data_IF_725040480614
#
_entry.id   IF_725040480614
#
_cell.length_a   1.000
_cell.length_b   1.000
_cell.length_c   1.000
_cell.angle_alpha   90.00
_cell.angle_beta   90.00
_cell.angle_gamma   90.00
#
_symmetry.space_group_name_H-M   'P 1'
#
loop_
_entity.id
_entity.type
_entity.pdbx_description
1 polymer ?
#
# COMPACT_ATOMS: atom_id res chain seq x y z
N UNK A 1 19.47 -21.83 -40.78
CA UNK A 1 20.18 -20.41 -40.18
C UNK A 1 19.16 -20.04 -39.48
N UNK A 2 19.32 -18.50 -38.50
CA UNK A 2 18.94 -18.15 -37.19
C UNK A 2 19.50 -19.32 -35.67
N UNK A 3 20.16 -18.57 -35.25
CA UNK A 3 21.11 -19.48 -34.09
C UNK A 3 20.48 -18.41 -33.09
N UNK A 4 20.28 -19.68 -32.33
CA UNK A 4 20.11 -18.91 -30.67
C UNK A 4 21.38 -18.40 -29.76
N UNK A 5 21.21 -17.57 -29.08
CA UNK A 5 21.85 -16.28 -28.81
C UNK A 5 22.46 -17.23 -27.61
N UNK A 6 23.31 -17.96 -26.91
CA UNK A 6 23.73 -18.35 -25.52
C UNK A 6 24.32 -16.69 -24.77
N UNK A 7 23.69 -16.32 -23.78
CA UNK A 7 24.42 -15.48 -22.83
C UNK A 7 25.17 -16.06 -22.11
N UNK A 8 26.84 -16.25 -22.47
CA UNK A 8 27.46 -17.17 -22.03
C UNK A 8 28.17 -15.72 -20.99
N UNK A 9 29.18 -16.58 -20.40
CA UNK A 9 29.48 -15.99 -19.03
C UNK A 9 30.23 -14.84 -19.07
N UNK A 10 29.59 -13.76 -18.76
CA UNK A 10 30.52 -12.73 -18.49
C UNK A 10 30.98 -12.61 -16.74
N UNK A 11 32.47 -12.85 -16.78
CA UNK A 11 32.86 -12.84 -15.64
C UNK A 11 32.59 -11.71 -14.65
N UNK A 12 32.12 -12.60 -13.55
CA UNK A 12 31.97 -11.54 -12.14
C UNK A 12 33.50 -11.21 -11.97
N UNK A 13 33.99 -9.96 -11.73
CA UNK A 13 34.94 -9.51 -11.09
C UNK A 13 34.30 -9.40 -9.95
N UNK A 14 35.12 -10.49 -9.02
CA UNK A 14 34.94 -10.19 -7.51
C UNK A 14 35.61 -9.24 -6.98
N UNK A 15 34.73 -8.28 -6.70
CA UNK A 15 35.26 -7.14 -5.79
C UNK A 15 35.87 -7.76 -4.07
N UNK A 16 36.75 -7.29 -3.88
CA UNK A 16 37.32 -7.95 -2.71
C UNK A 16 36.61 -7.87 -1.68
N UNK A 17 35.98 -8.49 -0.82
CA UNK A 17 34.60 -8.74 0.38
C UNK A 17 35.72 -8.07 1.74
N UNK A 18 35.15 -6.76 1.67
CA UNK A 18 35.50 -5.82 2.45
C UNK A 18 35.04 -6.31 4.32
N UNK A 19 35.87 -6.15 5.25
CA UNK A 19 35.84 -6.57 6.50
C UNK A 19 34.52 -6.21 7.18
N UNK A 20 33.42 -6.76 7.26
CA UNK A 20 32.21 -6.26 8.13
C UNK A 20 32.93 -5.25 9.59
N UNK A 21 32.68 -4.05 9.11
CA UNK A 21 32.59 -3.61 10.01
C UNK A 21 31.51 -3.09 11.09
N UNK A 22 31.16 -2.53 12.36
CA UNK A 22 30.04 -2.54 13.12
C UNK A 22 28.69 -1.73 12.56
N UNK A 23 27.85 -1.65 13.54
CA UNK A 23 26.94 -0.13 13.23
C UNK A 23 27.42 0.89 14.22
N UNK A 24 26.78 2.27 13.65
CA UNK A 24 26.87 3.43 14.12
C UNK A 24 28.46 4.20 13.83
N UNK A 25 28.46 4.79 13.42
CA UNK A 25 29.61 5.69 12.67
C UNK A 25 30.93 5.58 12.72
N UNK A 26 31.36 5.47 11.10
CA UNK A 26 32.68 5.21 11.34
C UNK A 26 33.89 5.92 12.54
N UNK A 27 34.80 5.40 12.95
CA UNK A 27 35.73 6.33 14.07
C UNK A 27 36.82 6.51 12.80
N UNK A 28 37.74 7.99 13.55
CA UNK A 28 38.59 8.59 12.41
C UNK A 28 39.86 7.56 12.67
N UNK A 29 39.70 6.60 13.79
CA UNK A 29 40.88 5.63 14.03
C UNK A 29 40.39 4.50 13.62
N UNK A 30 39.48 4.14 13.30
CA UNK A 30 39.21 2.98 11.97
C UNK A 30 39.31 3.22 10.56
N UNK A 31 38.93 4.55 10.18
CA UNK A 31 39.41 5.03 8.71
C UNK A 31 41.11 4.66 8.77
N UNK A 32 41.67 5.35 9.71
CA UNK A 32 43.27 4.93 9.64
C UNK A 32 43.52 3.56 9.30
N UNK A 33 42.27 2.53 9.61
CA UNK A 33 42.64 1.22 9.52
C UNK A 33 42.07 0.41 8.24
N UNK A 34 41.12 1.25 7.74
CA UNK A 34 40.89 0.50 6.27
C UNK A 34 41.16 1.10 5.25
N UNK A 35 41.72 2.37 5.65
CA UNK A 35 42.02 2.74 4.38
C UNK A 35 44.01 2.09 4.15
N UNK A 36 44.44 2.27 5.19
CA UNK A 36 45.53 1.39 5.29
C UNK A 36 45.80 0.09 4.21
N UNK A 37 44.53 -0.89 4.78
CA UNK A 37 44.18 -1.77 4.14
C UNK A 37 43.65 -2.24 2.40
N UNK A 38 43.13 -1.08 2.05
CA UNK A 38 42.22 -0.71 1.17
C UNK A 38 43.81 -0.20 0.32
N UNK A 39 44.74 1.02 0.82
CA UNK A 39 45.56 0.62 0.04
C UNK A 39 46.84 0.03 0.00
N UNK A 40 47.06 -1.15 0.53
CA UNK A 40 47.26 -2.48 0.68
C UNK A 40 47.41 -3.32 -0.73
N UNK A 41 45.52 -3.20 -0.85
CA UNK A 41 44.75 -3.98 -1.72
C UNK A 41 44.85 -3.50 -2.95
N UNK A 42 44.81 -2.40 -3.61
CA UNK A 42 45.13 -1.66 -4.34
C UNK A 42 46.52 -1.57 -5.02
N UNK A 43 47.88 -1.60 -4.52
CA UNK A 43 49.09 -1.73 -4.58
C UNK A 43 49.17 -2.47 -4.88
N UNK A 44 48.82 -3.94 -4.51
CA UNK A 44 49.37 -5.73 -4.60
C UNK A 44 48.32 -5.86 -6.02
N UNK A 45 47.06 -5.45 -5.89
CA UNK A 45 46.31 -6.01 -7.52
C UNK A 45 47.33 -5.13 -8.82
N UNK A 46 47.88 -3.98 -8.63
CA UNK A 46 48.73 -3.19 -9.12
C UNK A 46 50.54 -4.18 -9.55
N UNK A 47 50.71 -5.18 -8.83
CA UNK A 47 51.63 -5.63 -9.14
C UNK A 47 52.87 -4.97 -7.88
N UNK A 48 53.18 -3.93 -7.32
CA UNK A 48 53.86 -3.11 -7.04
C UNK A 48 54.88 -4.19 -5.93
N UNK A 49 56.11 -3.83 -5.91
CA UNK A 49 57.04 -4.43 -5.10
C UNK A 49 56.39 -3.75 -3.09
N UNK A 50 56.94 -4.78 -2.51
CA UNK A 50 56.39 -4.96 -1.14
C UNK A 50 57.32 -3.42 -0.23
N UNK A 51 58.35 -2.77 -0.69
CA UNK A 51 58.92 -2.01 -0.70
C UNK A 51 58.12 -0.35 -0.40
N UNK A 52 58.04 -0.57 -2.05
CA UNK A 52 57.01 0.59 -2.54
C UNK A 52 56.17 0.48 -2.07
N UNK A 53 54.74 -0.50 -1.90
CA UNK A 53 53.96 -0.71 -0.74
C UNK A 53 53.96 -0.06 0.33
N UNK A 54 55.10 -0.38 1.29
CA UNK A 54 55.27 -0.10 2.25
C UNK A 54 55.32 1.69 2.74
N UNK A 55 56.05 2.19 1.89
CA UNK A 55 56.43 3.50 1.13
C UNK A 55 54.74 4.20 1.25
N UNK A 56 54.31 3.91 0.61
CA UNK A 56 53.10 4.50 -0.28
C UNK A 56 51.68 4.57 0.43
N UNK A 57 51.96 3.22 1.89
CA UNK A 57 50.83 3.31 2.49
C UNK A 57 51.09 4.07 3.73
N UNK A 58 52.42 4.22 4.00
CA UNK A 58 52.93 4.88 4.71
C UNK A 58 52.52 6.61 4.73
N UNK A 59 52.56 7.05 3.29
CA UNK A 59 52.52 8.50 2.62
C UNK A 59 50.99 8.90 2.89
N UNK A 60 50.19 7.78 2.30
CA UNK A 60 48.64 7.95 2.64
C UNK A 60 47.80 7.76 4.29
N UNK A 61 48.67 7.30 5.07
CA UNK A 61 48.24 7.28 6.64
C UNK A 61 48.88 8.62 7.31
N UNK A 62 50.45 8.94 6.93
CA UNK A 62 50.85 10.49 7.14
C UNK A 62 49.97 11.16 7.32
N UNK A 63 48.86 11.30 5.64
CA UNK A 63 48.32 12.50 5.15
C UNK A 63 47.18 12.10 6.15
N UNK A 64 46.30 11.12 6.11
CA UNK A 64 45.18 11.26 7.07
C UNK A 64 45.39 11.62 8.92
N UNK A 65 46.70 11.24 8.78
CA UNK A 65 47.30 11.95 10.52
C UNK A 65 47.52 13.14 10.80
N UNK A 66 48.22 14.04 9.78
CA UNK A 66 48.32 15.69 9.16
C UNK A 66 46.97 16.51 9.81
N UNK A 67 45.97 15.67 8.67
CA UNK A 67 44.58 16.47 8.47
C UNK A 67 44.03 16.18 9.78
N UNK A 68 44.24 14.73 10.71
CA UNK A 68 43.47 14.59 12.00
C UNK A 68 44.07 15.84 12.91
N UNK A 69 45.29 15.63 12.96
CA UNK A 69 45.78 16.60 14.00
C UNK A 69 45.54 18.35 13.22
N UNK A 70 45.98 18.86 12.14
CA UNK A 70 45.80 19.96 12.17
C UNK A 70 44.03 20.14 12.91
N UNK A 71 43.20 19.57 12.52
CA UNK A 71 41.65 19.66 12.97
C UNK A 71 41.19 19.16 14.44
N UNK A 72 42.27 19.33 14.99
CA UNK A 72 41.78 18.55 16.75
C UNK A 72 41.28 16.87 16.78
N UNK A 73 41.31 16.62 15.62
CA UNK A 73 40.44 15.23 16.04
C UNK A 73 41.05 14.20 16.70
N UNK A 74 40.20 13.34 17.04
CA UNK A 74 40.66 12.14 18.01
C UNK A 74 40.04 10.71 17.44
N UNK A 75 40.95 9.62 17.63
CA UNK A 75 40.65 8.75 17.38
C UNK A 75 39.62 7.86 17.43
N UNK A 76 38.61 8.21 18.30
CA UNK A 76 37.38 7.86 18.66
C UNK A 76 36.27 9.09 18.50
N UNK A 77 36.83 10.45 17.11
CA UNK A 77 35.78 11.31 17.20
C UNK A 77 35.29 10.60 15.85
N UNK A 78 34.20 10.75 15.43
CA UNK A 78 33.35 10.25 14.40
C UNK A 78 33.59 10.57 13.07
N UNK A 79 33.38 10.11 12.02
CA UNK A 79 33.73 11.13 10.91
C UNK A 79 32.63 11.62 10.02
N UNK A 80 33.08 12.79 10.25
CA UNK A 80 31.40 13.52 9.77
C UNK A 80 31.99 14.68 8.62
N UNK A 81 31.19 16.12 9.02
CA UNK A 81 31.13 16.49 7.71
C UNK A 81 32.60 17.43 7.10
N UNK A 82 33.90 17.13 8.05
CA UNK A 82 35.27 17.96 7.84
C UNK A 82 35.81 16.68 6.47
N UNK A 83 35.26 15.71 6.89
CA UNK A 83 35.42 14.44 5.80
C UNK A 83 34.92 14.60 4.64
N UNK A 84 33.80 14.32 4.78
CA UNK A 84 31.99 14.33 3.95
C UNK A 84 31.75 15.27 3.48
N UNK A 85 31.83 16.87 3.69
CA UNK A 85 30.98 17.68 2.98
C UNK A 85 32.12 18.64 1.94
N UNK A 86 31.80 18.78 0.78
CA UNK A 86 33.58 19.30 -0.06
C UNK A 86 34.05 20.31 0.63
N UNK A 87 33.23 21.77 0.67
CA UNK A 87 33.61 22.79 1.64
C UNK A 87 34.27 23.09 2.69
N UNK A 88 33.70 21.67 3.76
CA UNK A 88 34.59 21.78 4.81
C UNK A 88 35.55 21.08 4.58
N UNK A 89 35.63 20.12 4.40
CA UNK A 89 37.09 19.52 3.52
C UNK A 89 37.99 20.27 3.12
N UNK A 90 37.59 20.81 2.23
CA UNK A 90 38.99 21.80 1.37
C UNK A 90 39.51 23.07 2.93
N UNK A 91 38.33 23.41 3.51
CA UNK A 91 39.37 24.15 5.22
C UNK A 91 39.60 23.14 5.53
N UNK A 92 39.47 21.94 5.98
CA UNK A 92 39.56 21.05 6.69
C UNK A 92 41.45 20.31 6.13
N UNK A 93 41.12 20.78 4.66
CA UNK A 93 42.97 20.31 4.09
C UNK A 93 43.63 21.74 4.19
N UNK A 94 43.00 23.09 4.25
CA UNK A 94 43.98 24.22 4.16
C UNK A 94 44.34 23.99 5.54
N UNK A 95 43.67 23.66 6.71
CA UNK A 95 44.12 23.66 8.09
C UNK A 95 45.84 23.15 8.12
N UNK A 96 46.56 21.87 7.48
CA UNK A 96 47.55 21.26 7.20
C UNK A 96 48.46 22.14 7.24
N UNK A 97 47.88 23.18 6.31
CA UNK A 97 49.63 25.03 6.19
C UNK A 97 49.70 24.84 7.76
N UNK A 98 49.35 24.74 8.32
CA UNK A 98 49.24 25.38 10.03
C UNK A 98 50.28 24.51 11.08
N UNK A 99 50.12 23.41 10.13
CA UNK A 99 51.61 22.01 10.94
C UNK A 99 53.03 22.87 10.58
N UNK A 100 53.97 22.58 11.45
CA UNK A 100 55.36 22.39 11.37
C UNK A 100 55.51 21.53 10.03
N UNK A 101 55.26 22.21 8.82
CA UNK A 101 56.06 20.60 8.01
C UNK A 101 56.24 21.84 6.83
N UNK A 102 56.91 20.69 5.68
CA UNK A 102 57.44 21.53 4.48
C UNK A 102 55.97 21.87 3.21
N UNK A 103 56.08 22.65 2.56
CA UNK A 103 55.06 22.91 1.58
C UNK A 103 54.60 21.64 0.65
N UNK A 104 56.23 20.77 0.35
CA UNK A 104 56.09 19.69 -0.51
C UNK A 104 55.32 18.89 0.23
N UNK A 105 55.73 18.45 1.78
CA UNK A 105 54.83 17.19 2.17
C UNK A 105 53.28 18.05 2.41
N UNK A 106 53.06 19.17 2.74
CA UNK A 106 51.92 19.44 3.10
C UNK A 106 51.04 19.22 1.81
N UNK A 107 51.24 20.27 0.15
CA UNK A 107 50.93 19.47 -1.15
C UNK A 107 50.87 17.93 -1.16
N UNK A 108 51.63 17.13 -1.09
CA UNK A 108 51.53 15.89 -1.00
C UNK A 108 50.53 15.26 -0.29
N UNK A 109 50.82 15.26 1.26
CA UNK A 109 49.29 15.19 2.20
C UNK A 109 48.27 15.54 1.39
N UNK A 110 47.64 16.81 1.32
CA UNK A 110 46.34 17.40 0.18
C UNK A 110 45.65 16.60 -0.88
N UNK A 111 47.65 16.28 -1.74
CA UNK A 111 47.47 15.15 -2.92
C UNK A 111 46.64 13.50 -2.58
N UNK A 112 46.86 13.03 -1.34
CA UNK A 112 46.88 11.91 -0.86
C UNK A 112 45.33 12.25 -0.50
N UNK A 113 44.82 13.00 0.48
CA UNK A 113 43.83 13.25 0.76
C UNK A 113 42.55 13.28 -0.08
N UNK A 114 42.91 14.42 -1.16
CA UNK A 114 41.76 14.56 -2.40
C UNK A 114 41.87 13.40 -3.58
N UNK A 115 42.99 12.29 -3.61
CA UNK A 115 43.34 10.89 -4.44
C UNK A 115 42.69 9.66 -3.56
N UNK A 116 42.67 9.76 -2.51
CA UNK A 116 42.68 8.25 -1.92
C UNK A 116 41.78 8.62 -0.24
N UNK A 117 41.95 9.27 0.08
CA UNK A 117 41.57 9.15 1.65
C UNK A 117 39.95 9.66 1.49
N UNK A 118 39.71 10.71 0.95
CA UNK A 118 38.25 11.28 0.73
C UNK A 118 37.18 10.34 -0.05
N UNK A 119 37.81 10.32 -1.53
CA UNK A 119 36.59 8.99 -2.28
C UNK A 119 37.05 7.75 -1.52
N UNK A 120 37.41 7.06 -0.34
CA UNK A 120 37.14 6.21 -0.08
C UNK A 120 36.39 5.85 1.20
N UNK A 121 36.85 7.34 1.87
CA UNK A 121 35.66 7.39 3.24
C UNK A 121 34.38 7.74 2.80
N UNK A 122 34.65 8.27 1.68
CA UNK A 122 33.03 8.62 1.10
C UNK A 122 31.92 7.26 0.30
N UNK A 123 33.14 6.13 -0.23
CA UNK A 123 32.65 4.44 -0.16
C UNK A 123 32.43 3.99 0.62
N UNK A 124 32.76 4.21 1.59
CA UNK A 124 32.38 3.47 2.94
C UNK A 124 31.69 4.36 3.73
N UNK A 125 31.32 5.29 3.94
CA UNK A 125 30.15 5.66 4.29
C UNK A 125 28.65 5.79 3.71
N UNK A 126 28.78 5.48 2.14
CA UNK A 126 27.77 4.75 1.06
C UNK A 126 26.96 3.63 1.27
N UNK A 127 28.73 2.86 1.66
CA UNK A 127 27.97 1.52 2.10
C UNK A 127 27.24 0.90 3.08
N UNK A 128 27.30 2.16 3.93
CA UNK A 128 27.25 1.89 5.31
C UNK A 128 25.73 3.12 5.86
N UNK A 129 25.17 3.23 4.81
CA UNK A 129 23.57 3.64 4.77
C UNK A 129 22.80 3.10 5.55
N UNK A 130 23.47 2.18 6.78
CA UNK A 130 22.63 1.62 7.65
C UNK A 130 22.07 2.60 8.88
N UNK A 131 22.63 4.02 9.17
CA UNK A 131 22.22 4.99 10.16
C UNK A 131 21.01 6.05 9.32
N UNK A 132 20.64 5.98 8.25
CA UNK A 132 19.50 6.42 7.68
C UNK A 132 17.81 5.10 7.63
N UNK A 133 17.26 5.70 8.63
CA UNK A 133 15.69 5.11 8.78
C UNK A 133 14.67 5.07 7.25
N UNK A 134 14.82 6.47 6.46
CA UNK A 134 14.28 6.51 5.37
C UNK A 134 15.16 7.14 4.35
N UNK A 135 14.49 7.03 3.34
CA UNK A 135 14.88 7.26 1.55
C UNK A 135 15.33 8.73 1.88
N UNK A 136 14.49 9.61 2.67
CA UNK A 136 14.84 11.15 2.67
C UNK A 136 16.18 11.68 3.30
N UNK A 137 16.23 10.71 4.44
CA UNK A 137 18.02 10.80 5.12
C UNK A 137 18.67 10.42 4.16
N UNK A 138 18.70 8.95 3.67
CA UNK A 138 19.41 8.55 2.74
C UNK A 138 20.14 9.53 1.51
N UNK A 139 18.98 10.06 0.71
CA UNK A 139 18.86 11.10 -0.48
C UNK A 139 19.92 12.28 0.10
N UNK A 140 19.53 12.97 1.14
CA UNK A 140 19.89 13.94 1.80
C UNK A 140 21.03 14.11 2.12
N UNK A 141 22.23 12.58 2.67
CA UNK A 141 23.09 12.17 3.12
C UNK A 141 24.30 11.92 1.93
N UNK A 142 23.52 11.86 1.36
CA UNK A 142 24.23 11.25 -0.66
C UNK A 142 24.34 12.97 -1.06
N UNK A 143 23.51 13.67 -0.89
CA UNK A 143 23.55 14.72 -1.91
C UNK A 143 25.03 15.48 -0.91
N UNK A 144 24.44 15.70 0.50
CA UNK A 144 25.58 16.28 1.61
C UNK A 144 26.97 15.96 0.71
N UNK A 145 27.57 14.08 0.64
CA UNK A 145 28.55 13.88 0.87
C UNK A 145 29.18 14.51 -0.86
N UNK A 146 28.47 14.48 -1.49
CA UNK A 146 28.51 14.37 -3.64
C UNK A 146 28.75 16.33 -3.16
N UNK A 147 27.85 16.82 -2.84
CA UNK A 147 27.79 18.39 -2.96
C UNK A 147 27.20 18.71 -3.84
N UNK A 148 25.89 18.02 -4.70
CA UNK A 148 25.74 17.71 -5.77
C UNK A 148 23.92 18.81 -5.19
N UNK A 149 23.69 19.91 -6.27
CA UNK A 149 22.53 20.01 -6.20
C UNK A 149 20.99 18.74 -6.39
N UNK A 150 20.01 19.28 -5.65
CA UNK A 150 18.73 18.55 -5.81
C UNK A 150 18.47 18.69 -7.45
N UNK A 151 18.61 19.59 -8.53
CA UNK A 151 19.17 19.73 -9.96
C UNK A 151 20.18 19.57 -10.83
N UNK A 152 20.96 19.05 -10.35
CA UNK A 152 21.97 18.54 -10.76
C UNK A 152 21.84 16.97 -10.55
N UNK A 153 21.63 16.07 -9.92
CA UNK A 153 21.45 14.92 -9.43
C UNK A 153 19.92 14.50 -10.45
N UNK A 154 19.12 15.04 -10.44
CA UNK A 154 18.00 14.84 -11.33
C UNK A 154 18.19 14.68 -13.17
N UNK A 155 18.94 16.13 -13.11
CA UNK A 155 19.70 16.14 -14.49
C UNK A 155 20.31 14.91 -15.19
N UNK A 156 21.38 14.09 -13.74
CA UNK A 156 21.82 13.17 -14.42
C UNK A 156 21.00 11.80 -14.44
N UNK A 157 20.93 11.68 -13.59
CA UNK A 157 19.83 10.23 -12.95
C UNK A 157 18.89 10.01 -13.52
N UNK A 158 18.32 11.51 -14.83
CA UNK A 158 17.46 11.53 -15.83
C UNK A 158 15.66 11.52 -14.95
N UNK A 159 15.76 11.51 -13.75
CA UNK A 159 14.65 11.65 -12.56
C UNK A 159 13.92 13.13 -12.81
N UNK A 160 12.82 13.13 -12.67
CA UNK A 160 12.17 14.91 -12.87
C UNK A 160 13.34 15.81 -11.78
N UNK A 161 13.05 16.78 -11.65
CA UNK A 161 13.38 18.07 -10.48
C UNK A 161 12.29 18.06 -9.48
N UNK A 162 11.39 17.56 -9.91
CA UNK A 162 9.73 17.86 -9.15
C UNK A 162 9.97 16.38 -8.17
N UNK A 163 10.42 15.50 -8.72
CA UNK A 163 10.10 13.89 -8.27
C UNK A 163 11.36 13.56 -7.49
N UNK A 164 12.38 14.13 -7.50
CA UNK A 164 13.81 14.00 -6.59
C UNK A 164 13.10 14.71 -5.71
N UNK A 165 12.91 16.33 -5.80
CA UNK A 165 12.50 16.80 -4.79
C UNK A 165 11.70 16.71 -3.64
N UNK A 166 10.39 16.21 -4.07
CA UNK A 166 9.34 15.46 -3.17
C UNK A 166 10.16 14.18 -2.23
N UNK A 167 10.62 13.17 -2.84
CA UNK A 167 11.53 12.07 -1.88
C UNK A 167 12.66 12.47 -0.99
N UNK A 168 13.42 13.66 -1.69
CA UNK A 168 14.43 14.46 -0.53
C UNK A 168 13.72 15.07 0.34
N UNK A 169 12.43 15.62 0.71
CA UNK A 169 11.82 16.34 1.35
C UNK A 169 11.35 15.38 1.82
N UNK A 170 10.75 14.04 1.69
CA UNK A 170 10.28 13.17 2.58
C UNK A 170 8.52 12.97 2.32
N UNK A 171 8.35 13.92 1.48
CA UNK A 171 6.82 14.14 1.00
C UNK A 171 6.30 12.41 0.19
N UNK A 172 7.14 11.85 -0.32
CA UNK A 172 6.65 10.72 -1.19
C UNK A 172 7.59 9.75 -1.54
N UNK A 173 7.42 8.76 -1.25
CA UNK A 173 8.18 7.55 -1.47
C UNK A 173 7.97 6.87 -2.55
N UNK A 174 9.51 6.23 -3.63
CA UNK A 174 9.14 5.65 -4.56
C UNK A 174 8.39 4.46 -4.34
N UNK A 175 7.26 4.19 -5.10
CA UNK A 175 6.24 3.03 -4.59
C UNK A 175 5.15 2.21 -6.38
N UNK A 176 6.20 2.91 -7.55
CA UNK A 176 5.66 2.32 -8.63
C UNK A 176 6.59 1.55 -9.63
N UNK A 177 7.06 0.70 -10.10
CA UNK A 177 7.81 0.47 -11.19
C UNK A 177 8.69 1.08 -11.58
N UNK A 178 8.20 2.64 -12.36
CA UNK A 178 9.08 3.58 -12.94
C UNK A 178 9.43 4.33 -12.11
N UNK A 179 9.07 4.68 -10.79
CA UNK A 179 9.61 5.39 -9.74
C UNK A 179 10.87 4.05 -9.51
N UNK A 180 10.58 3.14 -8.75
CA UNK A 180 11.95 2.30 -8.15
C UNK A 180 13.58 1.90 -9.56
N UNK A 181 12.59 1.65 -10.60
CA UNK A 181 13.65 2.16 -12.08
C UNK A 181 14.23 3.84 -12.14
N UNK A 182 13.94 4.44 -11.67
CA UNK A 182 14.33 6.22 -11.46
C UNK A 182 15.09 5.95 -10.21
N UNK A 183 15.14 5.21 -9.16
CA UNK A 183 15.98 5.18 -8.01
C UNK A 183 17.35 4.36 -8.30
N UNK A 184 17.06 3.10 -9.16
CA UNK A 184 18.50 2.44 -9.63
C UNK A 184 19.04 3.36 -10.53
N UNK A 185 18.42 4.36 -11.12
CA UNK A 185 19.22 5.57 -11.85
C UNK A 185 19.59 6.50 -11.04
N UNK A 186 19.53 7.10 -10.12
CA UNK A 186 20.29 7.41 -8.94
C UNK A 186 21.17 6.97 -7.94
N UNK A 187 21.06 5.65 -7.90
CA UNK A 187 21.89 4.48 -6.94
C UNK A 187 23.26 4.47 -7.61
N UNK A 188 23.00 4.72 -8.98
CA UNK A 188 24.25 4.19 -10.15
C UNK A 188 24.85 5.69 -10.11
N UNK A 189 23.93 6.62 -10.48
CA UNK A 189 24.87 8.25 -10.24
C UNK A 189 25.37 8.77 -8.95
N UNK A 190 24.78 8.16 -7.79
CA UNK A 190 25.96 8.56 -6.91
C UNK A 190 26.31 7.31 -6.47
N UNK A 191 26.68 6.27 -6.81
CA UNK A 191 28.05 5.32 -6.60
C UNK A 191 27.51 4.39 -5.64
N UNK A 192 26.22 4.11 -5.45
CA UNK A 192 25.91 3.09 -4.27
C UNK A 192 25.60 1.58 -4.57
N UNK A 193 25.98 0.73 -4.29
CA UNK A 193 25.72 -0.33 -4.35
C UNK A 193 24.05 -0.37 -5.13
N UNK A 194 23.91 -1.57 -6.16
CA UNK A 194 21.88 -1.36 -6.13
C UNK A 194 21.80 -2.14 -5.54
N UNK A 195 20.42 -1.53 -5.18
CA UNK A 195 19.73 -2.06 -4.13
C UNK A 195 19.08 -1.04 -3.15
N UNK A 196 20.74 -0.09 -2.57
CA UNK A 196 21.12 0.58 -1.30
C UNK A 196 19.77 1.50 -0.68
N UNK A 197 19.21 2.31 -1.76
CA UNK A 197 17.86 3.07 -2.06
C UNK A 197 16.97 2.38 -1.90
N UNK A 198 16.75 1.22 -2.87
CA UNK A 198 15.20 0.90 -3.29
C UNK A 198 15.32 -0.37 -2.22
N UNK A 199 16.01 -0.58 -1.11
CA UNK A 199 15.17 -1.12 0.32
C UNK A 199 14.39 0.20 1.39
N UNK A 200 14.14 1.18 1.13
CA UNK A 200 13.89 2.09 1.22
C UNK A 200 12.05 2.49 0.42
N UNK A 201 11.97 1.87 -0.51
CA UNK A 201 11.29 2.14 -1.06
C UNK A 201 9.77 1.06 -1.22
N UNK A 202 8.64 1.50 -0.61
CA UNK A 202 7.28 0.77 -0.35
C UNK A 202 6.77 0.25 -1.81
N UNK A 203 6.95 -0.83 -1.66
CA UNK A 203 6.15 -1.66 -3.15
C UNK A 203 5.08 -1.80 -2.43
N UNK A 204 4.39 -0.83 -3.09
CA UNK A 204 2.73 -0.68 -3.23
C UNK A 204 2.46 -1.66 -4.27
N UNK A 205 2.55 -2.73 -4.08
CA UNK A 205 1.91 -3.99 -4.98
C UNK A 205 1.33 -3.53 -6.26
N UNK A 206 1.76 -3.56 -7.50
CA UNK A 206 1.26 -2.73 -8.58
C UNK A 206 0.11 -2.54 -8.90
N UNK A 207 -0.18 -1.59 -9.47
CA UNK A 207 -1.86 -0.84 -9.53
C UNK A 207 -1.90 -1.96 -10.84
N UNK A 208 -2.21 -3.63 -11.05
CA UNK A 208 -2.61 -4.33 -11.95
C UNK A 208 -3.87 -3.82 -12.88
N UNK A 209 -3.79 -3.25 -13.71
CA UNK A 209 -4.54 -2.43 -14.39
C UNK A 209 -5.11 -3.91 -15.32
N UNK A 210 -6.63 -3.55 -15.51
CA UNK A 210 -7.65 -4.28 -16.42
C UNK A 210 -7.39 -4.51 -17.77
N UNK A 211 -6.96 -3.38 -18.08
CA UNK A 211 -6.73 -2.86 -19.86
C UNK A 211 -5.19 -4.02 -20.33
N UNK A 212 -4.70 -3.98 -19.20
CA UNK A 212 -3.15 -4.78 -19.20
C UNK A 212 -3.15 -6.23 -19.66
N UNK A 213 -4.27 -6.91 -18.95
CA UNK A 213 -4.66 -8.47 -18.66
C UNK A 213 -4.61 -8.83 -19.97
N UNK A 214 -4.47 -10.41 -20.10
CA UNK A 214 -5.07 -11.13 -21.31
C UNK A 214 -5.94 -11.91 -21.01
N UNK A 215 -6.28 -12.19 -19.53
CA UNK A 215 -7.31 -12.97 -19.41
C UNK A 215 -8.90 -11.71 -18.81
N UNK A 216 -10.25 -12.02 -19.05
CA UNK A 216 -10.56 -11.80 -18.88
C UNK A 216 -11.63 -11.54 -16.97
N UNK A 217 -10.75 -10.45 -16.38
CA UNK A 217 -11.16 -10.26 -14.49
C UNK A 217 -12.20 -9.23 -14.75
N UNK A 218 -13.29 -9.37 -13.88
CA UNK A 218 -14.41 -8.29 -13.49
C UNK A 218 -13.50 -7.61 -12.24
N UNK A 219 -13.92 -5.76 -12.54
CA UNK A 219 -12.83 -5.14 -11.68
C UNK A 219 -13.10 -5.27 -10.11
N UNK A 220 -14.38 -6.05 -9.57
CA UNK A 220 -14.26 -6.77 -8.25
C UNK A 220 -13.54 -7.76 -7.93
N UNK A 221 -13.41 -8.38 -8.58
CA UNK A 221 -12.86 -9.93 -8.15
C UNK A 221 -11.20 -9.51 -8.58
N UNK A 222 -10.63 -8.76 -9.46
CA UNK A 222 -9.45 -8.04 -9.63
C UNK A 222 -8.88 -7.24 -8.01
N UNK A 223 -9.93 -6.44 -7.43
CA UNK A 223 -9.64 -5.71 -6.14
C UNK A 223 -9.41 -7.09 -5.18
N UNK A 224 -9.93 -8.41 -5.19
CA UNK A 224 -9.75 -9.25 -4.61
C UNK A 224 -8.45 -9.43 -4.36
N UNK A 225 -8.23 -10.58 -5.58
CA UNK A 225 -6.93 -11.06 -5.88
C UNK A 225 -5.56 -10.48 -5.79
N UNK A 226 -5.88 -8.49 -6.09
CA UNK A 226 -4.37 -7.86 -6.29
C UNK A 226 -3.48 -8.43 -5.09
N UNK A 227 -3.74 -8.24 -3.89
CA UNK A 227 -2.94 -8.56 -2.91
C UNK A 227 -1.99 -9.65 -2.64
N UNK A 228 -2.68 -11.00 -3.70
CA UNK A 228 -2.20 -12.16 -3.42
C UNK A 228 -1.37 -12.45 -4.69
N UNK A 229 -1.38 -11.20 -6.00
CA UNK A 229 -0.75 -11.97 -7.34
C UNK A 229 0.72 -11.57 -7.33
N UNK A 230 1.22 -11.85 -8.13
CA UNK A 230 2.71 -11.89 -8.36
C UNK A 230 2.97 -10.21 -9.04
N UNK A 231 4.25 -9.74 -8.82
CA UNK A 231 4.02 -8.21 -9.77
C UNK A 231 4.26 -7.65 -10.76
N UNK A 232 4.87 -9.22 -11.71
CA UNK A 232 5.02 -9.28 -12.86
C UNK A 232 3.90 -9.87 -13.77
N UNK A 233 2.48 -10.31 -12.88
CA UNK A 233 1.82 -10.77 -14.00
C UNK A 233 1.42 -10.15 -14.59
N UNK A 234 1.10 -9.14 -15.18
CA UNK A 234 0.81 -8.26 -16.59
C UNK A 234 1.68 -9.02 -17.65
N UNK A 235 3.19 -9.26 -17.00
CA UNK A 235 3.92 -10.06 -17.97
C UNK A 235 3.75 -11.07 -18.51
N UNK A 236 3.43 -12.26 -17.67
CA UNK A 236 2.73 -13.55 -17.69
C UNK A 236 1.76 -13.98 -19.18
N UNK A 237 2.27 -14.96 -19.30
CA UNK A 237 1.22 -15.44 -20.49
C UNK A 237 -0.26 -16.39 -20.24
N UNK A 238 -1.13 -16.08 -21.21
CA UNK A 238 -2.42 -15.93 -20.83
C UNK A 238 -2.92 -17.19 -20.11
N UNK A 239 -2.32 -18.42 -20.33
CA UNK A 239 -2.67 -19.54 -19.59
C UNK A 239 -2.12 -19.27 -18.21
N UNK A 240 -0.48 -19.05 -17.97
CA UNK A 240 0.20 -18.45 -16.94
C UNK A 240 -0.94 -17.47 -16.03
N UNK A 241 -1.89 -16.19 -16.37
CA UNK A 241 -2.58 -15.73 -15.57
C UNK A 241 -3.66 -16.80 -15.33
N UNK A 242 -4.27 -16.89 -16.25
CA UNK A 242 -5.42 -17.94 -15.68
C UNK A 242 -5.18 -18.68 -14.72
N UNK A 243 -4.39 -19.57 -14.62
CA UNK A 243 -3.56 -20.53 -13.79
C UNK A 243 -3.84 -20.20 -12.53
N UNK A 244 -2.82 -18.76 -12.35
CA UNK A 244 -2.51 -18.29 -11.02
C UNK A 244 -3.57 -17.57 -10.35
N UNK A 245 -4.96 -16.81 -11.40
CA UNK A 245 -5.85 -16.49 -10.65
C UNK A 245 -6.75 -17.51 -10.35
N UNK A 246 -7.15 -18.13 -10.97
CA UNK A 246 -8.17 -19.64 -10.88
C UNK A 246 -7.44 -20.05 -9.08
N UNK A 247 -6.20 -20.42 -8.95
CA UNK A 247 -5.44 -20.69 -7.82
C UNK A 247 -5.45 -19.77 -6.53
N UNK A 248 -5.13 -18.83 -6.90
CA UNK A 248 -5.29 -17.50 -5.59
C UNK A 248 -7.05 -17.30 -5.13
N UNK A 249 -8.09 -16.78 -6.44
CA UNK A 249 -9.31 -17.11 -6.21
C UNK A 249 -9.87 -18.62 -5.28
N UNK A 250 -9.32 -19.29 -5.70
CA UNK A 250 -9.71 -20.86 -4.90
C UNK A 250 -9.56 -21.07 -3.81
N UNK A 251 -8.02 -20.82 -3.66
CA UNK A 251 -7.34 -21.06 -2.33
C UNK A 251 -7.30 -19.91 -1.59
N UNK A 252 -7.23 -18.68 -2.25
CA UNK A 252 -7.20 -17.79 -0.81
C UNK A 252 -8.63 -16.69 -0.51
N UNK A 253 -9.06 -16.32 -1.97
CA UNK A 253 -10.15 -15.39 -1.79
C UNK A 253 -11.46 -16.12 -1.43
N UNK A 254 -11.82 -17.22 -2.00
CA UNK A 254 -12.74 -18.31 -2.07
C UNK A 254 -12.70 -19.12 -0.80
N UNK A 255 -11.31 -19.69 -0.17
CA UNK A 255 -11.63 -20.14 1.10
C UNK A 255 -11.39 -19.20 2.35
N UNK A 256 -11.70 -19.62 3.71
CA UNK A 256 -11.92 -18.96 4.51
C UNK A 256 -10.16 -18.55 5.40
N UNK A 257 -10.04 -18.31 5.73
CA UNK A 257 -8.89 -18.22 5.81
C UNK A 257 -7.78 -18.91 7.19
N UNK A 258 -7.25 -19.61 7.08
CA UNK A 258 -6.27 -20.02 8.41
C UNK A 258 -5.65 -18.50 9.20
N UNK A 259 -5.97 -18.74 10.21
CA UNK A 259 -5.72 -17.58 11.17
C UNK A 259 -5.75 -18.39 12.45
N UNK A 260 -4.26 -18.42 13.81
CA UNK A 260 -4.49 -19.62 14.57
C UNK A 260 -4.84 -19.64 15.62
N UNK A 261 -5.87 -20.92 15.73
CA UNK A 261 -6.12 -20.88 16.85
C UNK A 261 -7.53 -21.95 16.40
N UNK A 262 -7.73 -23.42 17.11
CA UNK A 262 -8.54 -24.49 17.68
C UNK A 262 -10.43 -24.44 16.98
N UNK A 263 -10.23 -24.46 15.83
CA UNK A 263 -11.70 -24.29 15.19
C UNK A 263 -11.84 -25.70 14.15
N UNK A 264 -12.76 -26.54 15.26
CA UNK A 264 -13.58 -27.84 14.76
C UNK A 264 -14.92 -27.56 14.40
N UNK A 265 -15.09 -27.46 12.81
CA UNK A 265 -16.62 -27.32 12.43
C UNK A 265 -16.10 -27.43 11.06
N UNK A 266 -17.04 -28.39 9.89
CA UNK A 266 -16.95 -28.33 8.54
C UNK A 266 -17.31 -26.84 7.94
N UNK A 267 -15.90 -27.53 7.20
CA UNK A 267 -15.49 -25.67 6.19
C UNK A 267 -15.92 -25.29 5.17
N UNK A 268 -17.04 -26.15 4.41
CA UNK A 268 -17.47 -26.12 3.28
C UNK A 268 -18.69 -24.66 2.75
N UNK A 269 -18.33 -24.14 1.87
CA UNK A 269 -19.27 -23.04 1.99
C UNK A 269 -20.57 -22.75 1.43
N UNK A 270 -20.90 -22.70 2.73
CA UNK A 270 -23.02 -22.42 2.92
C UNK A 270 -23.03 -21.54 2.37
N UNK A 271 -23.98 -21.18 1.07
CA UNK A 271 -24.53 -20.33 1.02
C UNK A 271 -25.47 -20.22 -0.13
N UNK A 272 -26.51 -19.53 0.03
CA UNK A 272 -28.30 -19.37 -0.69
C UNK A 272 -27.41 -18.39 -1.80
N UNK A 273 -27.37 -18.35 -2.54
CA UNK A 273 -26.89 -18.32 -4.35
C UNK A 273 -28.12 -16.83 -4.28
N UNK A 274 -28.74 -15.85 -4.00
CA UNK A 274 -29.73 -14.65 -4.10
C UNK A 274 -29.29 -14.15 -5.60
N UNK A 275 -27.95 -13.84 -5.81
CA UNK A 275 -27.49 -12.97 -6.83
C UNK A 275 -26.89 -13.82 -7.98
N UNK A 276 -27.72 -14.72 -8.73
CA UNK A 276 -26.82 -15.61 -9.69
C UNK A 276 -25.81 -15.30 -10.64
N UNK A 277 -25.24 -14.25 -10.75
CA UNK A 277 -24.14 -13.54 -11.24
C UNK A 277 -23.24 -13.18 -10.74
N UNK A 278 -22.76 -13.75 -9.48
CA UNK A 278 -21.21 -13.18 -8.61
C UNK A 278 -20.48 -14.22 -8.16
N UNK A 279 -21.09 -15.83 -8.53
CA UNK A 279 -20.10 -16.78 -8.28
C UNK A 279 -20.42 -17.91 -9.66
N UNK A 280 -18.95 -18.98 -9.07
CA UNK A 280 -19.38 -20.07 -10.55
C UNK A 280 -20.26 -21.01 -9.77
N UNK A 281 -21.15 -21.36 -10.69
CA UNK A 281 -22.45 -21.94 -10.65
C UNK A 281 -22.15 -23.03 -9.41
N UNK A 282 -20.97 -23.83 -9.20
CA UNK A 282 -21.02 -24.98 -8.89
C UNK A 282 -20.29 -25.20 -7.22
N UNK A 283 -19.45 -24.27 -7.06
CA UNK A 283 -19.05 -23.72 -5.67
C UNK A 283 -20.00 -25.26 -4.63
N UNK A 284 -18.88 -26.25 -4.12
CA UNK A 284 -19.60 -27.19 -3.47
C UNK A 284 -19.90 -26.91 -2.11
N UNK A 285 -21.38 -26.75 -1.92
CA UNK A 285 -21.61 -26.60 -0.18
C UNK A 285 -22.61 -26.23 -0.70
N UNK A 286 -22.47 -24.90 -2.00
CA UNK A 286 -23.54 -23.30 -2.32
C UNK A 286 -24.77 -24.24 -3.12
N UNK A 287 -25.75 -23.65 -2.81
CA UNK A 287 -27.17 -24.26 -3.51
C UNK A 287 -27.75 -22.75 -4.29
N UNK A 288 -28.55 -22.78 -5.08
CA UNK A 288 -29.08 -22.03 -6.03
C UNK A 288 -30.65 -21.42 -5.07
N UNK A 289 -30.48 -19.98 -4.79
CA UNK A 289 -31.41 -19.77 -4.00
C UNK A 289 -33.25 -19.88 -4.89
N UNK A 290 -34.29 -20.55 -3.81
CA UNK A 290 -35.36 -20.67 -4.84
C UNK A 290 -35.96 -19.52 -5.17
N UNK A 291 -37.26 -19.71 -6.39
CA UNK A 291 -37.51 -19.05 -6.86
C UNK A 291 -38.45 -18.06 -6.27
N UNK A 292 -39.11 -18.59 -5.31
CA UNK A 292 -39.81 -17.39 -3.98
C UNK A 292 -38.89 -16.93 -2.92
N UNK A 293 -38.14 -16.96 -2.47
CA UNK A 293 -37.17 -16.29 -2.16
C UNK A 293 -36.23 -15.15 -2.55
N UNK A 294 -36.00 -15.85 -4.05
CA UNK A 294 -35.51 -14.59 -4.76
C UNK A 294 -36.11 -13.45 -5.73
N UNK A 295 -37.22 -13.55 -5.87
CA UNK A 295 -38.66 -12.93 -6.41
C UNK A 295 -38.80 -12.30 -5.16
N UNK A 296 -38.82 -12.47 -4.14
CA UNK A 296 -39.05 -11.59 -2.69
C UNK A 296 -38.04 -10.96 -2.61
N UNK A 297 -36.35 -11.32 -2.45
CA UNK A 297 -35.46 -10.85 -2.59
C UNK A 297 -35.41 -9.14 -3.37
N UNK A 298 -35.16 -9.89 -4.58
CA UNK A 298 -35.54 -8.97 -5.69
C UNK A 298 -36.84 -7.71 -5.35
N UNK A 299 -37.59 -7.87 -5.22
CA UNK A 299 -38.89 -7.17 -4.49
C UNK A 299 -38.11 -6.22 -3.13
N UNK A 300 -37.12 -7.00 -2.42
CA UNK A 300 -36.71 -5.83 -1.15
C UNK A 300 -35.88 -5.07 -2.04
N UNK A 301 -34.86 -5.29 -2.75
CA UNK A 301 -33.89 -4.52 -3.23
C UNK A 301 -34.70 -3.64 -3.81
N UNK A 302 -35.55 -3.90 -4.89
CA UNK A 302 -35.84 -2.25 -5.76
C UNK A 302 -36.80 -1.54 -4.49
N UNK A 303 -37.76 -1.96 -3.31
CA UNK A 303 -37.86 -1.64 -2.49
C UNK A 303 -36.94 -0.33 -1.70
N UNK A 304 -35.35 -0.92 -1.33
CA UNK A 304 -34.56 -0.55 -0.62
C UNK A 304 -33.62 0.40 -1.06
N UNK A 305 -33.51 0.21 -2.69
CA UNK A 305 -32.54 1.15 -3.89
C UNK A 305 -33.87 2.12 -4.02
N UNK A 306 -34.64 2.25 -4.47
CA UNK A 306 -35.66 3.04 -4.93
C UNK A 306 -35.27 4.40 -4.44
N UNK A 307 -35.52 5.62 -5.39
CA UNK A 307 -35.37 6.75 -4.61
C UNK A 307 -36.21 7.22 -3.70
N UNK A 308 -37.50 8.04 -4.07
CA UNK A 308 -38.28 7.30 -3.54
C UNK A 308 -38.97 6.39 -2.94
N UNK A 309 -39.58 6.86 -1.51
CA UNK A 309 -40.12 5.51 -1.06
C UNK A 309 -41.92 5.39 -1.69
N UNK A 310 -41.64 3.91 -2.13
CA UNK A 310 -43.34 4.17 -3.01
C UNK A 310 -43.66 3.80 -2.81
N UNK A 311 -45.47 4.60 -2.87
CA UNK A 311 -46.80 4.66 -2.68
C UNK A 311 -47.33 3.75 -1.77
N UNK A 312 -48.14 3.96 -0.74
CA UNK A 312 -48.81 3.10 0.40
C UNK A 312 -47.81 2.47 0.94
N UNK A 313 -46.47 2.70 1.17
CA UNK A 313 -44.95 1.98 1.83
C UNK A 313 -44.66 3.04 2.96
N UNK A 314 -44.32 2.75 4.18
CA UNK A 314 -42.90 3.00 5.12
C UNK A 314 -42.18 2.58 4.98
N UNK A 315 -40.81 3.67 4.55
CA UNK A 315 -39.51 3.64 4.53
C UNK A 315 -38.86 4.80 5.61
N UNK A 316 -37.60 4.39 6.72
CA UNK A 316 -36.96 5.14 7.53
C UNK A 316 -36.42 6.11 6.49
N UNK A 317 -36.40 7.41 6.92
CA UNK A 317 -36.06 8.15 5.34
C UNK A 317 -34.34 8.66 5.64
N UNK A 318 -33.95 8.37 6.71
CA UNK A 318 -32.51 8.36 7.29
C UNK A 318 -31.78 7.07 6.70
N UNK A 319 -32.20 5.80 7.57
CA UNK A 319 -31.56 5.12 7.57
C UNK A 319 -32.25 3.57 6.56
N UNK A 320 -33.55 4.08 6.07
CA UNK A 320 -34.60 3.54 5.36
C UNK A 320 -33.72 2.60 4.00
N UNK A 321 -33.03 3.36 3.40
CA UNK A 321 -32.79 3.02 1.69
C UNK A 321 -31.49 2.49 2.09
N UNK A 322 -30.74 1.56 0.85
CA UNK A 322 -29.47 1.29 0.86
C UNK A 322 -28.82 2.22 -0.14
N UNK A 323 -28.34 3.15 0.13
CA UNK A 323 -27.86 4.19 -1.06
C UNK A 323 -26.76 3.93 -2.03
N UNK A 324 -26.01 3.25 -2.03
CA UNK A 324 -24.89 2.33 -2.85
C UNK A 324 -25.15 1.19 -3.13
N UNK A 325 -24.33 0.80 -3.90
CA UNK A 325 -24.35 -0.56 -4.44
C UNK A 325 -23.71 -1.47 -3.73
N UNK A 326 -22.21 -0.82 -2.77
CA UNK A 326 -21.54 -1.51 -1.54
C UNK A 326 -22.56 -2.01 -0.72
N UNK A 327 -23.41 -0.86 -0.31
CA UNK A 327 -24.51 -1.20 1.22
C UNK A 327 -25.56 -2.30 0.17
N UNK A 328 -26.00 -2.31 -0.58
CA UNK A 328 -26.90 -3.65 -1.40
C UNK A 328 -26.24 -4.37 -1.05
N UNK A 329 -24.97 -4.63 -1.95
CA UNK A 329 -24.25 -6.00 -2.10
C UNK A 329 -23.91 -7.26 -0.47
N UNK A 330 -23.21 -5.73 0.69
CA UNK A 330 -23.40 -6.40 1.89
C UNK A 330 -24.42 -6.85 2.75
N UNK A 331 -25.68 -6.00 2.56
CA UNK A 331 -26.90 -6.67 2.91
C UNK A 331 -27.33 -7.92 2.45
N UNK A 332 -27.50 -8.32 0.84
CA UNK A 332 -27.29 -9.21 -0.10
C UNK A 332 -26.39 -10.57 0.95
N UNK A 333 -25.43 -10.18 0.81
CA UNK A 333 -24.12 -11.07 1.04
C UNK A 333 -24.90 -11.78 2.35
N UNK A 334 -25.41 -10.86 3.32
CA UNK A 334 -25.69 -11.26 4.75
C UNK A 334 -26.91 -11.88 4.54
N UNK A 335 -28.05 -12.05 3.74
CA UNK A 335 -28.76 -12.61 3.50
C UNK A 335 -28.70 -13.92 3.11
N UNK A 336 -27.55 -14.27 2.23
CA UNK A 336 -27.09 -15.24 1.37
C UNK A 336 -26.50 -16.49 2.02
N UNK A 337 -25.90 -15.96 3.30
CA UNK A 337 -25.57 -16.38 4.51
C UNK A 337 -26.66 -17.10 5.22
N UNK A 338 -27.72 -16.60 5.93
CA UNK A 338 -28.54 -16.82 7.01
C UNK A 338 -29.12 -17.97 6.06
N UNK A 339 -29.61 -17.79 4.66
CA UNK A 339 -30.87 -18.44 3.91
C UNK A 339 -29.44 -19.64 3.85
N UNK A 340 -27.90 -19.82 4.30
CA UNK A 340 -27.37 -20.80 4.16
C UNK A 340 -27.62 -21.91 5.14
N UNK A 341 -27.25 -21.16 6.23
CA UNK A 341 -27.32 -21.55 7.70
C UNK A 341 -28.65 -22.19 8.01
N UNK A 342 -29.61 -21.46 7.21
CA UNK A 342 -31.22 -22.47 7.90
C UNK A 342 -31.20 -23.60 7.08
N UNK A 343 -30.86 -23.62 5.46
CA UNK A 343 -31.03 -24.57 5.01
C UNK A 343 -29.72 -25.83 5.52
N UNK A 344 -28.75 -25.82 6.25
CA UNK A 344 -27.68 -26.71 7.26
C UNK A 344 -28.31 -27.03 7.91
N UNK A 345 -29.12 -25.95 8.59
CA UNK A 345 -29.85 -26.43 9.68
C UNK A 345 -30.81 -27.31 9.80
N UNK A 346 -31.70 -27.56 8.45
CA UNK A 346 -32.59 -28.69 8.24
C UNK A 346 -34.05 -28.03 7.88
N UNK A 347 -33.78 -26.90 7.16
CA UNK A 347 -34.95 -25.71 6.76
C UNK A 347 -35.14 -26.30 5.17
N UNK A 348 -35.88 -26.99 5.14
CA UNK A 348 -36.06 -27.37 3.67
C UNK A 348 -36.38 -25.87 2.45
N UNK A 349 -35.50 -26.32 1.61
CA UNK A 349 -35.52 -25.13 0.08
C UNK A 349 -36.88 -24.73 0.13
N UNK A 350 -38.05 -25.58 -0.18
CA UNK A 350 -39.84 -24.83 -0.26
C UNK A 350 -39.97 -23.72 0.79
N UNK A 351 -39.44 -23.57 2.05
CA UNK A 351 -39.61 -23.25 3.24
C UNK A 351 -38.63 -21.93 3.14
N UNK A 352 -38.09 -21.59 2.49
CA UNK A 352 -36.77 -20.39 2.36
C UNK A 352 -37.50 -19.43 1.88
N UNK A 353 -37.84 -18.06 3.15
CA UNK A 353 -38.18 -16.74 2.64
C UNK A 353 -38.01 -16.05 3.11
N UNK A 354 -38.52 -14.63 3.24
CA UNK A 354 -38.05 -13.29 3.55
C UNK A 354 -38.65 -13.49 4.90
N UNK A 355 -39.72 -14.24 5.10
CA UNK A 355 -40.65 -14.50 6.50
C UNK A 355 -39.66 -15.38 7.72
N UNK A 356 -38.72 -15.54 6.94
CA UNK A 356 -37.63 -16.57 8.39
C UNK A 356 -36.92 -15.52 8.99
N UNK A 357 -36.70 -13.89 8.18
CA UNK A 357 -35.75 -12.59 8.77
C UNK A 357 -36.77 -12.12 10.41
N UNK A 358 -37.79 -12.44 10.18
CA UNK A 358 -38.99 -11.97 11.33
C UNK A 358 -39.02 -12.98 12.56
N UNK A 359 -38.19 -14.35 11.85
CA UNK A 359 -39.04 -15.11 13.08
C UNK A 359 -37.74 -15.18 13.99
N UNK A 360 -37.99 -15.13 15.20
CA UNK A 360 -37.02 -14.66 16.16
C UNK A 360 -36.51 -15.99 16.53
N UNK A 361 -36.78 -17.78 16.77
CA UNK A 361 -36.56 -18.89 16.64
C UNK A 361 -35.51 -19.17 15.90
N UNK A 362 -35.55 -19.15 14.73
CA UNK A 362 -34.58 -19.06 13.48
C UNK A 362 -33.63 -17.84 13.25
N UNK A 363 -33.64 -16.41 14.22
CA UNK A 363 -32.33 -16.35 14.10
C UNK A 363 -31.52 -16.09 15.22
N UNK A 364 -32.19 -16.73 16.51
CA UNK A 364 -31.52 -16.96 17.41
C UNK A 364 -30.83 -18.22 17.38
N UNK A 365 -31.67 -19.47 16.58
CA UNK A 365 -30.44 -20.72 16.03
C UNK A 365 -29.51 -20.53 14.98
N UNK A 366 -29.49 -19.47 14.10
CA UNK A 366 -28.53 -19.36 13.09
C UNK A 366 -27.09 -18.20 14.04
N UNK A 367 -27.79 -17.61 14.95
CA UNK A 367 -26.67 -16.59 15.99
C UNK A 367 -25.92 -17.89 16.30
N UNK A 368 -26.18 -18.95 17.30
CA UNK A 368 -26.22 -19.94 17.70
C UNK A 368 -24.94 -20.71 16.83
N UNK A 369 -25.78 -20.95 15.56
CA UNK A 369 -24.91 -21.97 14.52
C UNK A 369 -23.88 -21.01 14.07
N UNK A 370 -24.00 -19.35 14.27
CA UNK A 370 -22.62 -18.86 13.81
C UNK A 370 -21.35 -18.72 14.69
N UNK A 371 -22.25 -18.67 16.11
CA UNK A 371 -21.02 -18.53 17.28
C UNK A 371 -20.63 -20.14 17.49
N UNK A 372 -20.95 -20.94 17.12
CA UNK A 372 -20.50 -22.04 17.23
C UNK A 372 -19.40 -22.75 15.69
N UNK A 373 -19.82 -22.38 15.23
CA UNK A 373 -18.69 -22.28 13.66
C UNK A 373 -17.61 -21.09 13.75
N UNK A 374 -18.10 -20.01 14.26
CA UNK A 374 -17.00 -19.04 14.58
C UNK A 374 -16.19 -18.79 15.58
N UNK A 375 -16.51 -19.00 16.55
CA UNK A 375 -15.69 -19.34 17.90
C UNK A 375 -15.90 -17.85 18.61
N UNK A 376 -15.86 -16.80 17.87
CA UNK A 376 -16.02 -14.90 18.14
C UNK A 376 -17.60 -14.32 17.43
N UNK A 377 -17.90 -13.41 18.37
CA UNK A 377 -19.35 -12.40 17.90
C UNK A 377 -18.24 -11.72 16.55
N UNK A 378 -18.95 -11.61 15.16
CA UNK A 378 -18.38 -11.25 14.31
C UNK A 378 -19.52 -10.15 13.84
N UNK A 379 -19.05 -8.72 13.58
CA UNK A 379 -19.60 -7.71 12.87
C UNK A 379 -21.28 -8.06 12.46
N UNK A 380 -21.49 -9.38 11.67
CA UNK A 380 -22.16 -9.98 11.41
C UNK A 380 -23.20 -10.63 12.23
N UNK A 381 -22.85 -11.00 13.20
CA UNK A 381 -23.76 -11.45 14.32
C UNK A 381 -23.99 -10.16 15.44
N UNK A 382 -23.22 -9.33 15.98
CA UNK A 382 -23.12 -7.94 16.80
C UNK A 382 -24.42 -7.20 15.48
N UNK A 383 -24.46 -7.18 14.50
CA UNK A 383 -25.49 -6.48 13.67
C UNK A 383 -26.69 -7.00 13.30
N UNK A 384 -26.71 -8.30 14.02
CA UNK A 384 -28.11 -9.35 13.68
C UNK A 384 -28.41 -9.03 15.68
N UNK A 385 -27.83 -8.89 16.50
CA UNK A 385 -28.12 -9.32 18.31
C UNK A 385 -29.17 -7.64 18.31
N UNK A 386 -28.14 -6.42 18.08
CA UNK A 386 -28.14 -5.38 18.36
C UNK A 386 -29.84 -5.16 17.75
N UNK A 387 -30.45 -5.92 16.59
CA UNK A 387 -31.64 -5.45 15.91
C UNK A 387 -32.18 -6.10 16.61
N UNK A 388 -32.32 -7.35 17.08
CA UNK A 388 -33.17 -8.15 18.26
C UNK A 388 -33.40 -7.85 19.29
N UNK A 389 -32.38 -7.13 20.35
CA UNK A 389 -32.28 -6.79 21.50
C UNK A 389 -33.31 -5.69 21.55
N UNK A 390 -33.15 -4.11 20.18
CA UNK A 390 -33.76 -3.24 20.18
C UNK A 390 -35.40 -3.52 19.88
N UNK A 391 -35.88 -4.54 19.40
CA UNK A 391 -37.05 -4.87 19.27
C UNK A 391 -37.73 -5.63 20.12
N UNK A 392 -36.68 -6.33 20.61
CA UNK A 392 -37.39 -6.62 22.35
C UNK A 392 -37.61 -6.24 22.96
N UNK A 393 -36.90 -4.69 23.42
CA UNK A 393 -37.18 -3.57 24.25
C UNK A 393 -38.30 -2.79 23.77
N UNK A 394 -38.43 -2.60 22.89
CA UNK A 394 -39.40 -1.61 22.32
C UNK A 394 -40.79 -2.00 21.92
N UNK A 395 -41.23 -3.16 21.82
CA UNK A 395 -42.34 -3.85 21.79
C UNK A 395 -43.28 -3.46 20.50
N UNK A 396 -42.50 -2.99 19.66
CA UNK A 396 -43.46 -2.43 18.74
C UNK A 396 -43.03 -3.38 17.35
N UNK A 397 -44.62 -4.29 17.05
CA UNK A 397 -44.64 -5.11 15.96
C UNK A 397 -45.71 -4.45 14.73
N UNK A 398 -45.00 -3.42 13.87
CA UNK A 398 -46.01 -2.84 13.33
C UNK A 398 -46.16 -3.95 11.78
N UNK A 399 -46.51 -5.25 12.07
CA UNK A 399 -46.64 -5.56 10.74
C UNK A 399 -48.25 -6.80 11.20
N UNK A 400 -49.35 -5.96 11.64
CA UNK A 400 -50.77 -6.92 11.32
C UNK A 400 -50.60 -6.51 9.68
N UNK A 401 -51.03 -7.55 9.01
CA UNK A 401 -52.13 -7.74 8.34
C UNK A 401 -53.10 -7.72 8.78
N UNK A 402 -54.07 -6.94 8.37
CA UNK A 402 -55.71 -7.02 8.65
C UNK A 402 -55.97 -7.35 7.53
N UNK A 403 -57.37 -8.58 6.96
CA UNK A 403 -57.84 -9.02 5.49
C UNK A 403 -58.85 -7.77 5.12
N UNK A 404 -58.74 -7.14 3.75
CA UNK A 404 -58.94 -6.64 3.54
C UNK A 404 -60.29 -7.21 2.80
N UNK A 405 -61.27 -7.57 3.27
CA UNK A 405 -62.91 -8.05 2.54
C UNK A 405 -63.31 -6.43 1.92
N UNK A 406 -64.08 -7.03 0.86
CA UNK A 406 -64.20 -5.86 -0.58
C UNK A 406 -64.81 -5.26 0.25
N UNK A 407 -65.02 -3.85 -1.53
CA UNK A 407 -65.59 -2.79 -1.26
C UNK A 407 -67.15 -3.14 -1.41
N UNK A 408 -67.25 -1.51 -1.53
CA UNK A 408 -69.35 -1.47 -1.31
C UNK A 408 -68.91 0.10 -1.90
N UNK A 409 -69.96 0.05 -3.15
CA UNK A 409 -69.85 1.41 -4.23
C UNK A 409 -71.17 2.19 -3.35
N UNK A 410 -71.30 3.45 -3.13
CA UNK A 410 -72.04 4.03 -3.36
C UNK A 410 -71.80 6.10 -3.55
N UNK A 411 -72.97 6.60 -3.74
CA UNK A 411 -72.78 8.00 -4.62
C UNK A 411 -73.60 9.19 -3.68
N UNK A 412 -72.65 10.19 -3.99
CA UNK A 412 -73.90 11.62 -4.07
C UNK A 412 -73.43 12.42 -3.04
N UNK A 413 -73.30 13.84 -3.32
CA UNK A 413 -73.75 15.05 -2.89
C UNK A 413 -73.74 15.89 -1.84
N UNK A 414 -73.48 16.94 -1.92
CA UNK A 414 -73.80 18.27 -1.27
C UNK A 414 -73.39 18.48 -0.13
N UNK A 415 -72.97 20.23 0.91
CA UNK A 415 -73.28 21.04 0.04
C UNK A 415 -72.76 22.18 1.07
N UNK A 416 -72.74 23.57 0.04
CA UNK A 416 -72.41 24.64 1.24
C UNK A 416 -71.01 24.87 1.62
N UNK A 417 -70.45 26.08 1.84
CA UNK A 417 -70.23 27.25 1.78
C UNK A 417 -70.51 28.56 3.32
N UNK A 418 -69.51 29.12 3.74
CA UNK A 418 -69.61 29.97 3.75
C UNK A 418 -68.11 30.86 4.57
N UNK A 419 -67.07 31.18 4.15
CA UNK A 419 -67.00 32.27 3.69
C UNK A 419 -66.79 33.56 4.95
N UNK A 420 -66.50 34.24 5.17
CA UNK A 420 -65.67 35.53 5.13
C UNK A 420 -64.43 36.23 5.59
N UNK A 421 -64.09 36.82 4.33
CA UNK A 421 -62.54 37.57 4.07
C UNK A 421 -61.45 37.57 4.43
N UNK A 422 -60.03 37.90 4.40
CA UNK A 422 -59.69 38.82 3.15
C UNK A 422 -58.99 39.82 4.16
N UNK A 423 -57.71 40.11 3.11
CA UNK A 423 -57.63 40.70 1.86
C UNK A 423 -55.73 40.62 1.78
N UNK A 424 -55.06 39.94 1.02
CA UNK A 424 -54.42 40.88 -0.24
C UNK A 424 -53.92 41.63 -0.08
N UNK A 425 -52.90 42.83 -0.53
CA UNK A 425 -52.06 41.74 -1.20
C UNK A 425 -50.41 42.80 -0.73
N UNK A 426 -49.44 42.48 -0.96
CA UNK A 426 -48.82 42.63 -2.72
C UNK A 426 -47.70 42.02 -2.93
N UNK A 427 -47.00 41.90 -4.14
CA UNK A 427 -45.55 41.33 -4.19
C UNK A 427 -44.57 42.71 -4.67
N UNK A 428 -43.46 42.54 -4.31
CA UNK A 428 -42.31 43.09 -5.68
C UNK A 428 -41.03 42.47 -5.81
N UNK A 429 -40.44 42.40 -6.93
CA UNK A 429 -39.05 42.05 -7.39
C UNK A 429 -38.25 42.86 -7.87
N UNK A 430 -36.85 42.48 -7.88
CA UNK A 430 -36.08 43.46 -8.59
C UNK A 430 -34.74 42.88 -7.70
N UNK A 431 -33.71 43.21 -8.78
CA UNK A 431 -33.10 43.08 -9.99
C UNK A 431 -31.70 43.53 -10.44
N UNK A 432 -31.32 42.25 -10.88
CA UNK A 432 -30.01 42.36 -11.57
C UNK A 432 -28.42 43.27 -10.73
N UNK A 433 -27.34 42.78 -11.24
CA UNK A 433 -26.38 42.23 -12.21
C UNK A 433 -24.80 42.97 -12.39
N UNK A 434 -23.97 41.86 -12.66
CA UNK A 434 -22.49 42.69 -12.42
C UNK A 434 -21.29 41.24 -12.39
N UNK A 435 -19.93 40.97 -13.36
CA UNK A 435 -19.59 41.22 -14.19
C UNK A 435 -18.58 42.28 -13.51
N UNK A 436 -17.06 42.21 -13.90
CA UNK A 436 -16.31 41.41 -15.12
C UNK A 436 -14.97 41.03 -14.50
N UNK A 437 -14.10 40.27 -14.75
CA UNK A 437 -13.57 40.23 -15.93
C UNK A 437 -12.50 41.16 -16.75
N UNK A 438 -11.26 41.03 -16.66
CA UNK A 438 -10.28 40.28 -17.03
C UNK A 438 -8.74 40.80 -16.28
N UNK A 439 -7.61 40.32 -16.39
CA UNK A 439 -6.92 39.56 -17.68
C UNK A 439 -5.71 38.68 -16.89
#
# INVERSE_FOLDING_TARGET
MGKSVAYSELSAQVEPSLPKVGPEEILHGELENTIRDMRKAELRQSGAASSTITKAVSNTISALKAFRTANGLRLYDTVGGEMMEPVRFARACEAIYNLDLSDKTVERHISEMNKRVRPWAITLRKQQLTHCETLSEALQELLRMSGFSIAELARRSKVTRETLGTWVRGKEVPSTPSTIQDIGNVEVEMGVPAGTLSKFCEIKKIYIRSDRLKIDIRPDDLKRVRQYIPDDFEHLSKAKQQEIYDWVMSNIVLSPTDDEGEHVGSREPYRCKLRTQWLHVDTPGTFKAPDRLRRQVEGLVAFKTAELTPLGKNRDPNKGRWSSEESKDSKLILLEIFFGALRKKGTKEENLGLENVLDLEKIDNFIDYMRKRRGLYTETITAVDFHTEVNRIDGKFPLRFEPCDPFPSAMRNGEQRSDTHGTFEHYSTDVFAGEAIDP
#
